data_IF_565255728519
#
_entry.id   IF_565255728519
#
_cell.length_a   1.000
_cell.length_b   1.000
_cell.length_c   1.000
_cell.angle_alpha   90.00
_cell.angle_beta   90.00
_cell.angle_gamma   90.00
#
_symmetry.space_group_name_H-M   'P 1'
#
loop_
_entity.id
_entity.type
_entity.pdbx_description
1 polymer ?
#
# COMPACT_ATOMS: atom_id res chain seq x y z
N UNK A 1 -20.38 28.28 28.36
CA UNK A 1 -19.00 28.58 27.59
C UNK A 1 -18.97 27.62 26.82
N UNK A 2 -18.90 27.79 25.87
CA UNK A 2 -18.57 26.93 24.56
C UNK A 2 -16.82 26.85 23.89
N UNK A 3 -16.92 25.84 23.85
CA UNK A 3 -15.11 25.13 24.03
C UNK A 3 -14.75 25.20 22.17
N UNK A 4 -14.11 26.46 21.92
CA UNK A 4 -13.25 26.18 20.57
C UNK A 4 -12.33 25.31 20.24
N UNK A 5 -12.70 23.86 19.22
CA UNK A 5 -11.75 23.16 18.77
C UNK A 5 -10.81 23.87 17.75
N UNK A 6 -9.69 24.30 17.88
CA UNK A 6 -9.06 24.78 16.69
C UNK A 6 -7.90 23.34 16.12
N UNK A 7 -8.19 23.07 14.83
CA UNK A 7 -7.61 22.35 14.42
C UNK A 7 -6.52 22.73 13.38
N UNK A 8 -5.23 22.60 13.80
CA UNK A 8 -4.17 22.70 12.89
C UNK A 8 -3.54 21.39 12.47
N UNK A 9 -3.56 21.71 11.02
CA UNK A 9 -3.46 20.49 9.96
C UNK A 9 -2.10 20.85 9.87
N UNK A 10 -0.70 20.50 10.53
CA UNK A 10 0.77 21.53 9.82
C UNK A 10 0.96 19.88 8.99
N UNK A 11 1.22 20.53 7.57
CA UNK A 11 1.69 19.61 6.32
C UNK A 11 2.85 19.02 7.09
N UNK A 12 3.18 18.17 6.70
CA UNK A 12 4.77 16.84 6.37
C UNK A 12 4.42 16.43 5.04
N UNK A 13 4.82 17.34 4.03
CA UNK A 13 5.38 16.37 3.22
C UNK A 13 6.89 16.67 2.76
N UNK A 14 7.50 15.78 3.00
CA UNK A 14 9.15 15.12 2.41
C UNK A 14 9.07 15.49 0.39
N UNK A 15 9.69 16.64 0.63
CA UNK A 15 10.38 17.23 -1.26
C UNK A 15 10.65 16.18 -1.56
N UNK A 16 10.37 15.58 -3.16
CA UNK A 16 10.79 14.70 -4.08
C UNK A 16 11.56 16.15 -4.73
N UNK A 17 12.71 16.03 -5.20
CA UNK A 17 13.39 16.82 -5.92
C UNK A 17 13.10 16.64 -7.76
N UNK A 18 13.03 17.96 -7.85
CA UNK A 18 12.16 18.17 -9.13
C UNK A 18 13.43 17.99 -10.38
N UNK A 19 13.36 16.74 -10.98
CA UNK A 19 14.24 16.64 -12.00
C UNK A 19 14.09 15.59 -13.10
N UNK A 20 12.94 15.28 -14.08
CA UNK A 20 12.15 14.00 -15.06
C UNK A 20 10.76 14.78 -15.11
N UNK A 21 10.45 15.21 -15.37
CA UNK A 21 8.75 15.59 -16.11
C UNK A 21 9.20 16.46 -17.16
N UNK A 22 9.82 16.32 -18.19
CA UNK A 22 9.44 17.17 -19.59
C UNK A 22 8.39 15.86 -20.47
N UNK A 23 7.22 16.47 -21.11
CA UNK A 23 6.58 15.59 -22.03
C UNK A 23 5.54 14.63 -21.33
N UNK A 24 4.33 15.69 -21.13
CA UNK A 24 3.17 15.35 -21.47
C UNK A 24 1.88 16.24 -20.63
N UNK A 25 2.32 17.66 -20.80
CA UNK A 25 1.47 18.33 -20.25
C UNK A 25 0.57 19.16 -20.99
N UNK A 26 -0.55 18.07 -21.65
CA UNK A 26 -1.53 18.62 -22.40
C UNK A 26 -2.69 17.37 -22.12
N UNK A 27 -3.84 17.93 -21.48
CA UNK A 27 -5.18 17.06 -21.57
C UNK A 27 -5.52 16.27 -19.82
N UNK A 28 -4.83 16.87 -18.72
CA UNK A 28 -5.09 16.93 -17.49
C UNK A 28 -5.72 18.44 -16.71
N UNK A 29 -6.59 19.39 -17.12
CA UNK A 29 -6.72 20.29 -16.39
C UNK A 29 -7.82 21.33 -16.71
N UNK A 30 -8.78 20.71 -15.85
CA UNK A 30 -10.59 21.33 -15.73
C UNK A 30 -10.99 19.92 -14.95
N UNK A 31 -11.27 19.79 -13.76
CA UNK A 31 -12.41 19.15 -13.10
C UNK A 31 -12.22 19.37 -11.75
N UNK A 32 -11.13 20.09 -10.76
CA UNK A 32 -11.39 20.42 -9.57
C UNK A 32 -11.63 21.87 -9.05
N UNK A 33 -12.49 22.64 -9.61
CA UNK A 33 -13.10 23.96 -9.12
C UNK A 33 -14.47 24.14 -8.91
N UNK A 34 -15.08 23.32 -8.69
CA UNK A 34 -17.05 23.29 -8.38
C UNK A 34 -17.39 22.87 -6.89
N UNK A 35 -16.82 22.03 -6.53
CA UNK A 35 -17.28 21.77 -4.63
C UNK A 35 -16.98 22.61 -4.05
N UNK A 36 -15.91 23.48 -3.71
CA UNK A 36 -15.79 24.32 -2.44
C UNK A 36 -17.17 25.29 -2.44
N UNK A 37 -18.21 25.54 -2.97
CA UNK A 37 -18.90 26.93 -2.79
C UNK A 37 -20.39 26.41 -3.20
N UNK A 38 -20.31 25.12 -2.56
CA UNK A 38 -22.23 25.07 -1.60
C UNK A 38 -22.44 24.95 0.26
N UNK A 39 -20.97 24.85 0.72
CA UNK A 39 -20.66 24.85 2.23
C UNK A 39 -20.89 26.63 3.25
N UNK A 40 -21.85 27.36 2.39
CA UNK A 40 -22.12 28.43 3.83
C UNK A 40 -23.72 28.75 3.00
N UNK A 41 -24.82 28.44 4.04
CA UNK A 41 -26.01 29.52 4.02
C UNK A 41 -26.98 28.31 4.18
N UNK A 42 -26.66 27.99 5.63
CA UNK A 42 -27.86 27.23 6.65
C UNK A 42 -28.64 28.71 7.25
N UNK A 43 -29.82 29.00 6.70
CA UNK A 43 -30.85 29.78 7.06
C UNK A 43 -31.73 28.97 6.85
N UNK A 44 -32.90 28.81 8.14
CA UNK A 44 -34.05 27.96 8.39
C UNK A 44 -34.91 28.20 7.08
N UNK A 45 -35.13 26.93 6.36
CA UNK A 45 -35.99 26.79 5.34
C UNK A 45 -36.74 25.83 5.07
N UNK A 46 -38.00 25.37 4.90
CA UNK A 46 -39.13 24.64 5.65
C UNK A 46 -38.51 22.95 4.77
N UNK A 47 -38.83 22.41 5.21
CA UNK A 47 -38.09 20.55 4.97
C UNK A 47 -39.26 20.30 3.45
N UNK A 48 -39.63 20.75 2.58
CA UNK A 48 -40.21 20.53 1.67
C UNK A 48 -38.78 20.64 0.15
N UNK A 49 -37.95 21.90 0.65
CA UNK A 49 -37.23 21.61 -0.63
C UNK A 49 -36.05 21.03 -0.46
N UNK A 50 -36.07 20.37 0.69
CA UNK A 50 -34.60 19.34 0.62
C UNK A 50 -34.88 18.07 0.24
N UNK A 51 -35.75 17.68 -0.28
CA UNK A 51 -35.81 16.48 -0.99
C UNK A 51 -35.88 16.64 -2.30
N UNK A 52 -36.19 18.10 -2.90
CA UNK A 52 -35.97 18.47 -4.36
C UNK A 52 -34.46 18.34 -5.23
N UNK A 53 -33.43 19.11 -3.96
CA UNK A 53 -31.89 19.04 -4.60
C UNK A 53 -31.24 17.72 -4.01
N UNK A 54 -31.58 16.57 -3.25
CA UNK A 54 -31.06 15.39 -3.66
C UNK A 54 -31.88 14.57 -4.85
N UNK A 55 -32.89 14.64 -5.28
CA UNK A 55 -33.16 14.18 -6.44
C UNK A 55 -32.26 14.45 -7.74
N UNK A 56 -31.78 16.40 -7.74
CA UNK A 56 -31.10 16.75 -8.95
C UNK A 56 -29.61 15.86 -9.00
N UNK A 57 -29.09 16.03 -7.82
CA UNK A 57 -27.24 15.80 -7.33
C UNK A 57 -27.65 14.04 -8.04
N UNK A 58 -28.33 12.62 -7.80
CA UNK A 58 -27.95 11.96 -8.56
C UNK A 58 -28.45 11.54 -9.94
N UNK A 59 -29.19 12.73 -10.23
CA UNK A 59 -29.10 13.08 -12.39
C UNK A 59 -27.63 12.97 -12.81
N UNK A 60 -27.01 13.63 -11.90
CA UNK A 60 -25.22 14.00 -12.75
C UNK A 60 -24.61 13.78 -13.27
N UNK A 61 -24.80 12.32 -11.70
CA UNK A 61 -23.78 11.06 -11.39
C UNK A 61 -23.71 9.84 -12.70
N UNK A 62 -25.32 9.79 -12.83
CA UNK A 62 -25.29 9.13 -13.73
C UNK A 62 -25.15 9.44 -15.58
N UNK A 63 -25.09 10.42 -15.94
CA UNK A 63 -24.86 11.15 -17.07
C UNK A 63 -23.27 11.00 -17.37
N UNK A 64 -22.25 11.19 -16.38
CA UNK A 64 -21.02 11.25 -16.05
C UNK A 64 -19.78 9.78 -16.19
N UNK A 65 -21.12 8.66 -16.46
CA UNK A 65 -20.94 7.23 -16.42
C UNK A 65 -20.91 6.49 -17.82
N UNK A 66 -21.43 7.64 -19.10
CA UNK A 66 -22.16 6.89 -19.89
C UNK A 66 -21.11 7.34 -21.11
N UNK A 67 -19.95 8.27 -20.80
CA UNK A 67 -18.62 8.27 -21.77
C UNK A 67 -17.45 7.95 -21.49
N UNK A 68 -17.34 7.00 -20.84
CA UNK A 68 -16.26 6.20 -21.03
C UNK A 68 -16.47 4.73 -20.86
N UNK A 69 -16.88 4.00 -22.39
CA UNK A 69 -17.01 3.18 -22.62
C UNK A 69 -17.00 2.98 -24.16
N UNK A 70 -15.91 3.32 -24.42
CA UNK A 70 -15.34 3.14 -25.96
C UNK A 70 -13.73 3.47 -26.48
N UNK A 71 -13.42 2.81 -25.73
CA UNK A 71 -11.81 2.57 -26.16
C UNK A 71 -11.89 1.07 -26.72
N UNK A 72 -11.51 0.73 -27.94
CA UNK A 72 -11.88 -0.66 -28.80
C UNK A 72 -10.02 -1.42 -28.29
N UNK A 73 -10.56 -2.39 -28.21
CA UNK A 73 -9.64 -4.02 -28.24
C UNK A 73 -8.56 -3.51 -29.33
N UNK A 74 -7.45 -2.94 -29.85
CA UNK A 74 -6.93 -3.45 -30.78
C UNK A 74 -5.82 -4.77 -30.44
N UNK A 75 -6.23 -5.53 -30.97
CA UNK A 75 -5.41 -7.02 -31.34
C UNK A 75 -4.76 -7.31 -32.28
N UNK A 76 -3.82 -6.96 -31.85
CA UNK A 76 -2.56 -6.86 -32.94
C UNK A 76 -2.37 -8.57 -32.84
N UNK A 77 -2.95 -9.05 -34.15
CA UNK A 77 -2.64 -10.58 -34.48
C UNK A 77 -1.16 -10.19 -35.45
N UNK A 78 0.16 -10.28 -34.99
CA UNK A 78 0.98 -10.46 -35.85
C UNK A 78 1.72 -11.90 -35.24
N UNK A 79 1.03 -13.00 -35.99
CA UNK A 79 1.63 -14.32 -36.18
C UNK A 79 3.28 -14.05 -37.12
N UNK A 80 4.19 -14.87 -36.58
CA UNK A 80 5.38 -14.51 -36.45
C UNK A 80 6.35 -15.57 -35.74
N UNK A 81 6.72 -17.01 -36.06
CA UNK A 81 7.85 -17.45 -35.72
C UNK A 81 7.87 -17.54 -33.95
N UNK A 82 7.77 -18.93 -33.69
CA UNK A 82 8.20 -19.56 -32.40
C UNK A 82 9.72 -19.30 -32.30
N UNK A 83 10.50 -18.24 -32.22
CA UNK A 83 11.87 -18.31 -31.87
C UNK A 83 11.51 -18.37 -29.82
N UNK A 84 11.87 -19.71 -29.15
CA UNK A 84 12.20 -19.60 -28.06
C UNK A 84 12.96 -18.33 -27.59
N UNK A 85 12.21 -17.64 -26.51
CA UNK A 85 12.54 -16.47 -25.36
C UNK A 85 14.46 -16.93 -25.13
N UNK A 86 15.03 -16.09 -26.02
CA UNK A 86 16.47 -16.67 -25.75
C UNK A 86 16.66 -16.35 -24.13
N UNK A 87 17.33 -16.97 -23.59
CA UNK A 87 17.73 -16.57 -21.81
C UNK A 87 18.22 -15.58 -21.82
N UNK A 88 17.27 -14.51 -21.10
CA UNK A 88 18.38 -13.46 -20.55
C UNK A 88 20.10 -13.38 -20.56
N UNK A 89 20.96 -13.09 -21.36
CA UNK A 89 22.23 -13.12 -21.45
C UNK A 89 22.81 -13.22 -19.86
N UNK A 90 23.51 -14.25 -18.89
CA UNK A 90 23.91 -14.42 -18.08
C UNK A 90 25.37 -13.12 -18.34
N UNK A 91 25.29 -12.19 -17.43
CA UNK A 91 26.03 -11.26 -17.28
C UNK A 91 27.22 -11.50 -16.54
N UNK A 92 28.35 -12.30 -16.57
CA UNK A 92 29.03 -12.45 -15.87
C UNK A 92 29.42 -11.11 -14.76
N UNK A 93 29.78 -11.40 -13.77
CA UNK A 93 29.75 -10.10 -12.54
C UNK A 93 30.90 -9.60 -12.54
N UNK A 94 30.61 -8.17 -13.05
CA UNK A 94 31.59 -7.35 -13.24
C UNK A 94 32.84 -7.27 -11.78
N UNK A 95 33.86 -6.95 -11.88
CA UNK A 95 34.78 -7.17 -10.63
C UNK A 95 34.32 -5.54 -9.55
N UNK A 96 33.52 -5.93 -8.33
CA UNK A 96 33.14 -5.08 -8.09
C UNK A 96 31.80 -4.74 -7.72
N UNK A 97 30.91 -5.65 -8.68
CA UNK A 97 29.34 -5.58 -7.90
C UNK A 97 29.04 -6.20 -6.84
N UNK A 98 28.03 -5.43 -6.31
CA UNK A 98 27.20 -6.24 -5.12
C UNK A 98 25.77 -6.28 -4.83
N UNK A 99 25.22 -6.69 -3.28
CA UNK A 99 24.03 -7.25 -3.97
C UNK A 99 23.43 -6.59 -2.41
N UNK A 100 22.43 -5.50 -2.69
CA UNK A 100 21.65 -4.74 -1.50
C UNK A 100 20.11 -4.67 -1.71
N UNK A 101 19.25 -4.97 -0.44
CA UNK A 101 17.92 -4.56 -0.62
C UNK A 101 18.13 -2.95 -1.20
N UNK A 102 16.56 -3.04 -2.13
CA UNK A 102 15.96 -1.92 -2.16
C UNK A 102 14.40 -2.01 -2.27
N UNK A 103 13.95 -0.57 -2.24
CA UNK A 103 12.70 -0.76 -2.13
C UNK A 103 12.28 -0.59 -3.60
N UNK A 104 10.93 -1.37 -4.37
CA UNK A 104 10.35 -1.82 -5.44
C UNK A 104 9.15 -1.14 -6.00
N UNK A 105 9.22 -0.51 -6.96
CA UNK A 105 7.85 0.06 -7.16
C UNK A 105 6.76 0.24 -6.30
N UNK A 106 6.36 -0.99 -6.12
CA UNK A 106 5.10 -1.57 -4.92
C UNK A 106 5.29 -1.06 -3.69
N UNK A 107 6.87 -0.69 -3.34
CA UNK A 107 7.07 -0.42 -1.98
C UNK A 107 7.40 -1.09 -1.06
N UNK A 108 7.54 -2.50 -2.10
CA UNK A 108 8.17 -3.63 -0.99
C UNK A 108 9.65 -3.81 -1.44
N UNK A 109 10.54 -4.53 -0.02
CA UNK A 109 11.96 -4.78 -0.49
C UNK A 109 12.12 -6.11 -1.23
N UNK A 110 13.23 -5.37 -2.12
CA UNK A 110 13.44 -6.83 -3.32
C UNK A 110 15.51 -6.64 -2.86
N UNK A 111 15.79 -7.70 -3.40
CA UNK A 111 17.12 -7.82 -3.76
C UNK A 111 17.71 -7.04 -4.81
N UNK A 112 18.66 -5.95 -5.12
CA UNK A 112 19.38 -6.05 -6.31
C UNK A 112 20.89 -6.01 -6.62
N UNK A 113 21.03 -6.35 -7.74
CA UNK A 113 22.40 -5.81 -7.77
C UNK A 113 22.99 -4.30 -8.32
N UNK A 114 23.67 -4.16 -7.28
CA UNK A 114 24.39 -2.54 -7.41
C UNK A 114 25.64 -2.68 -8.09
N UNK A 115 26.71 -1.64 -9.77
CA UNK A 115 27.22 -1.11 -9.63
C UNK A 115 28.70 -0.77 -8.49
N UNK A 116 29.79 -0.90 -8.23
CA UNK A 116 30.58 -0.36 -7.65
C UNK A 116 30.16 1.38 -6.93
N UNK A 117 29.18 2.10 -8.10
CA UNK A 117 29.29 3.40 -7.96
C UNK A 117 27.71 3.55 -7.58
N UNK A 118 27.01 2.23 -7.33
CA UNK A 118 25.92 2.31 -6.74
C UNK A 118 24.96 2.59 -7.62
N UNK A 119 25.13 2.01 -8.74
CA UNK A 119 24.37 2.36 -10.17
C UNK A 119 23.33 0.73 -10.07
N UNK A 120 21.72 0.51 -10.41
CA UNK A 120 21.70 -0.62 -10.33
C UNK A 120 21.61 -1.26 -11.61
N UNK A 121 21.87 -2.48 -11.47
CA UNK A 121 21.83 -3.39 -12.74
C UNK A 121 20.63 -4.24 -13.08
N UNK A 122 21.02 -4.90 -14.03
CA UNK A 122 19.76 -5.67 -14.55
C UNK A 122 18.55 -4.91 -15.30
N UNK A 123 18.59 -4.01 -15.65
CA UNK A 123 18.06 -2.71 -16.07
C UNK A 123 16.62 -2.79 -15.02
N UNK A 124 17.27 -3.04 -13.56
CA UNK A 124 16.11 -2.43 -12.22
C UNK A 124 15.48 -3.57 -12.15
N UNK A 125 15.66 -4.46 -12.79
CA UNK A 125 14.65 -5.88 -12.50
C UNK A 125 15.45 -6.37 -10.93
N UNK A 126 14.80 -7.27 -10.15
CA UNK A 126 15.41 -7.63 -9.02
C UNK A 126 15.94 -8.89 -9.58
N UNK A 127 16.80 -9.46 -8.22
CA UNK A 127 17.65 -10.72 -7.98
C UNK A 127 16.94 -11.60 -7.03
N UNK A 128 17.50 -12.99 -7.22
CA UNK A 128 16.84 -13.72 -5.77
C UNK A 128 17.31 -12.98 -4.47
N UNK A 129 16.46 -12.99 -3.53
CA UNK A 129 16.89 -12.54 -2.32
C UNK A 129 18.12 -13.26 -1.68
N UNK A 130 18.30 -14.55 -1.98
CA UNK A 130 19.03 -15.14 -1.20
C UNK A 130 20.46 -14.56 -1.56
N UNK A 131 21.17 -13.73 -2.64
CA UNK A 131 22.18 -12.83 -2.55
C UNK A 131 22.26 -11.83 -1.54
N UNK A 132 21.50 -11.35 -1.36
CA UNK A 132 21.27 -10.38 -0.49
C UNK A 132 21.20 -10.71 0.95
N UNK A 133 20.41 -11.88 1.38
CA UNK A 133 20.24 -12.85 2.37
C UNK A 133 21.52 -12.97 3.21
N UNK A 134 22.76 -13.48 2.44
CA UNK A 134 23.62 -14.12 2.67
C UNK A 134 24.93 -12.78 3.15
N UNK A 135 24.87 -11.57 2.73
CA UNK A 135 25.62 -10.49 3.47
C UNK A 135 24.27 -9.72 4.66
N UNK A 136 23.03 -9.22 4.35
CA UNK A 136 22.39 -8.69 5.25
C UNK A 136 21.30 -9.72 5.39
N UNK A 137 21.35 -10.33 6.28
CA UNK A 137 19.91 -11.31 6.17
C UNK A 137 18.74 -9.99 6.97
N UNK A 138 17.40 -10.81 6.03
CA UNK A 138 16.13 -10.39 6.58
C UNK A 138 15.71 -10.54 7.82
N UNK A 139 14.44 -10.13 8.25
CA UNK A 139 14.38 -10.25 9.94
C UNK A 139 12.80 -10.44 9.89
N UNK A 140 11.88 -11.69 10.44
CA UNK A 140 10.68 -11.58 10.58
C UNK A 140 10.21 -10.38 11.90
N UNK A 141 9.29 -9.60 11.48
CA UNK A 141 8.46 -9.18 12.65
C UNK A 141 7.25 -8.75 12.02
N UNK A 142 6.23 -8.07 13.36
CA UNK A 142 5.09 -8.12 13.11
C UNK A 142 4.88 -6.28 12.57
N UNK A 143 4.22 -6.16 11.37
CA UNK A 143 3.66 -5.63 10.74
C UNK A 143 1.98 -5.28 10.64
N UNK A 144 1.52 -3.81 10.37
CA UNK A 144 0.31 -4.02 10.45
C UNK A 144 -0.36 -4.09 8.92
N UNK A 145 -1.18 -5.38 8.47
CA UNK A 145 -1.86 -5.27 7.49
C UNK A 145 -2.56 -4.02 6.82
N UNK A 146 -3.07 -3.41 5.54
CA UNK A 146 -4.02 -2.96 4.96
C UNK A 146 -5.47 -2.79 6.06
N UNK A 147 -5.93 -3.96 6.11
CA UNK A 147 -7.01 -4.12 6.95
C UNK A 147 -6.70 -3.20 8.27
N UNK A 148 -5.49 -3.38 8.75
CA UNK A 148 -5.38 -3.17 9.93
C UNK A 148 -5.10 -4.29 11.55
N UNK A 149 -5.26 -5.47 11.00
CA UNK A 149 -4.90 -6.29 11.68
C UNK A 149 -3.28 -6.54 11.62
N UNK A 150 -2.73 -7.43 12.87
CA UNK A 150 -1.56 -7.44 13.10
C UNK A 150 -1.15 -8.76 11.97
N UNK A 151 -0.07 -8.86 11.60
CA UNK A 151 0.56 -10.08 10.69
C UNK A 151 2.06 -9.98 11.08
N UNK A 152 2.62 -11.37 10.80
CA UNK A 152 4.18 -11.80 10.53
C UNK A 152 4.53 -11.19 9.65
N UNK A 153 5.53 -10.22 9.31
CA UNK A 153 6.20 -10.03 7.72
C UNK A 153 7.84 -10.34 7.76
N UNK A 154 7.85 -10.74 6.89
CA UNK A 154 9.82 -10.48 6.50
C UNK A 154 9.82 -9.32 6.16
N UNK A 155 11.40 -8.74 6.98
CA UNK A 155 10.85 -7.51 6.51
C UNK A 155 13.26 -7.43 5.98
N UNK A 156 13.53 -6.30 5.19
CA UNK A 156 14.50 -6.26 5.03
C UNK A 156 15.41 -5.47 6.58
N UNK A 157 16.40 -5.45 6.22
CA UNK A 157 17.70 -4.59 7.85
C UNK A 157 16.53 -2.92 7.72
N UNK A 158 16.67 -2.62 6.17
CA UNK A 158 15.80 -0.99 6.47
C UNK A 158 14.01 -0.96 6.46
N UNK A 159 13.07 -2.59 7.45
CA UNK A 159 12.31 -2.35 7.48
C UNK A 159 11.36 -2.10 6.45
N UNK A 160 11.71 -2.75 4.91
CA UNK A 160 10.56 -2.69 3.85
C UNK A 160 10.09 -4.21 3.98
N UNK A 161 9.32 -4.25 3.82
CA UNK A 161 8.24 -5.24 4.18
C UNK A 161 8.71 -6.48 2.69
N UNK A 162 8.68 -7.52 2.80
CA UNK A 162 9.21 -8.63 1.40
C UNK A 162 8.35 -9.27 1.16
N UNK A 163 8.45 -10.27 0.46
CA UNK A 163 7.38 -10.79 -0.33
C UNK A 163 6.05 -10.34 -1.25
N UNK A 164 6.23 -9.33 -1.36
CA UNK A 164 5.09 -8.40 -2.02
C UNK A 164 4.27 -8.48 -0.80
N UNK A 165 4.38 -7.87 0.43
CA UNK A 165 3.09 -7.55 1.44
C UNK A 165 3.00 -8.93 2.09
N UNK A 166 3.02 -10.15 1.46
CA UNK A 166 2.73 -11.40 1.40
C UNK A 166 3.08 -11.47 3.35
N UNK A 167 1.76 -12.31 4.47
CA UNK A 167 2.40 -13.23 5.79
C UNK A 167 3.59 -14.06 5.26
N UNK A 168 4.12 -14.30 6.68
CA UNK A 168 4.78 -15.36 6.54
C UNK A 168 4.18 -16.02 8.09
N UNK A 169 4.41 -17.33 8.29
CA UNK A 169 3.94 -18.43 9.20
C UNK A 169 4.46 -17.19 10.79
N UNK A 170 3.18 -17.09 11.55
CA UNK A 170 3.31 -16.80 12.38
C UNK A 170 4.54 -17.02 13.60
N UNK A 171 5.13 -18.11 13.65
CA UNK A 171 6.41 -18.85 14.42
C UNK A 171 7.30 -17.92 14.23
N UNK A 172 7.32 -17.96 13.64
CA UNK A 172 9.06 -16.89 12.65
C UNK A 172 8.93 -15.64 13.29
N UNK A 173 7.68 -15.56 13.71
CA UNK A 173 7.74 -13.83 14.90
C UNK A 173 7.53 -14.16 16.08
N UNK A 174 7.07 -15.13 16.70
CA UNK A 174 7.03 -15.26 17.82
C UNK A 174 7.71 -15.82 18.66
N UNK A 175 8.89 -16.49 17.58
CA UNK A 175 10.49 -16.71 18.44
C UNK A 175 11.34 -15.30 18.47
N UNK A 176 11.57 -14.32 18.04
CA UNK A 176 11.97 -12.55 18.24
C UNK A 176 11.16 -11.90 19.32
N UNK A 177 9.41 -11.92 19.26
CA UNK A 177 9.16 -11.40 20.11
C UNK A 177 7.72 -11.52 20.21
N UNK A 178 7.23 -12.35 21.43
CA UNK A 178 6.00 -12.88 21.22
C UNK A 178 4.63 -12.20 21.38
N UNK A 179 3.57 -12.69 20.41
CA UNK A 179 2.14 -12.34 20.61
C UNK A 179 1.68 -12.84 22.16
N UNK A 180 0.83 -12.29 22.47
CA UNK A 180 -0.13 -11.89 23.90
C UNK A 180 -1.69 -12.60 23.62
N UNK A 181 -2.43 -12.81 24.83
CA UNK A 181 -3.24 -13.02 24.74
C UNK A 181 -4.16 -12.34 26.34
N UNK A 182 -5.16 -11.06 25.41
CA UNK A 182 -5.84 -10.27 25.73
C UNK A 182 -7.24 -10.57 25.72
N UNK A 183 -7.82 -9.48 26.55
CA UNK A 183 -9.63 -9.33 26.63
C UNK A 183 -9.77 -8.26 25.45
N UNK A 184 -10.19 -8.11 24.61
CA UNK A 184 -10.75 -6.81 23.85
C UNK A 184 -12.38 -7.21 23.64
N UNK A 185 -12.41 -5.61 22.96
CA UNK A 185 -13.63 -5.47 22.39
C UNK A 185 -14.24 -5.67 21.09
N UNK A 186 -14.64 -6.94 20.93
CA UNK A 186 -15.57 -7.17 19.07
C UNK A 186 -16.24 -5.92 18.56
N UNK A 187 -16.48 -6.03 17.21
CA UNK A 187 -16.92 -5.21 16.31
C UNK A 187 -18.59 -4.90 16.72
N UNK A 188 -19.04 -6.31 16.94
CA UNK A 188 -20.55 -5.96 18.25
C UNK A 188 -20.54 -5.53 19.35
N UNK A 189 -19.32 -5.19 20.10
CA UNK A 189 -19.27 -4.35 21.48
C UNK A 189 -19.47 -5.23 22.80
N UNK A 190 -19.13 -6.64 22.28
CA UNK A 190 -19.13 -7.89 23.04
C UNK A 190 -17.62 -7.74 23.30
N UNK A 191 -16.92 -8.45 24.16
CA UNK A 191 -15.60 -8.58 25.20
C UNK A 191 -15.37 -10.50 24.71
N UNK A 192 -13.89 -9.84 23.68
CA UNK A 192 -13.74 -11.35 23.90
C UNK A 192 -12.30 -11.76 23.81
N UNK A 193 -11.66 -12.92 23.87
CA UNK A 193 -10.66 -13.18 23.97
C UNK A 193 -10.02 -13.25 22.44
N UNK A 194 -8.87 -12.32 22.56
CA UNK A 194 -7.91 -12.28 21.34
C UNK A 194 -6.53 -12.32 21.34
N UNK A 195 -5.62 -12.56 20.49
CA UNK A 195 -4.08 -12.63 20.43
C UNK A 195 -3.98 -11.29 19.65
N UNK A 196 -2.67 -10.22 20.24
CA UNK A 196 -2.47 -9.10 19.85
C UNK A 196 -0.81 -9.58 19.65
N UNK A 197 -0.38 -8.53 18.45
CA UNK A 197 0.68 -8.16 18.52
C UNK A 197 1.84 -7.45 19.89
N UNK A 198 2.46 -6.97 20.21
CA UNK A 198 3.35 -6.39 20.73
C UNK A 198 2.71 -5.23 20.95
N UNK A 199 2.76 -4.33 19.61
CA UNK A 199 2.04 -3.08 19.30
C UNK A 199 0.46 -3.41 19.45
N UNK A 200 -0.27 -4.25 20.10
CA UNK A 200 -1.46 -4.32 20.11
C UNK A 200 -2.43 -4.06 18.64
N UNK A 201 -2.02 -4.84 18.28
CA UNK A 201 -2.75 -4.87 16.83
C UNK A 201 -3.12 -6.17 16.88
N UNK A 202 -4.30 -6.20 16.54
CA UNK A 202 -5.43 -7.66 16.75
C UNK A 202 -4.83 -8.73 15.59
N UNK A 203 -4.82 -10.07 15.68
CA UNK A 203 -4.10 -10.75 14.55
C UNK A 203 -5.62 -11.25 14.37
N UNK A 204 -4.75 -12.30 13.55
CA UNK A 204 -6.14 -13.73 13.03
C UNK A 204 -7.29 -12.52 12.65
N UNK A 205 -7.20 -11.72 11.58
CA UNK A 205 -8.15 -11.11 10.75
C UNK A 205 -9.70 -10.65 12.17
N UNK A 206 -8.89 -10.06 13.21
CA UNK A 206 -9.48 -9.96 14.44
C UNK A 206 -10.73 -11.24 14.92
N UNK A 207 -10.72 -12.44 14.62
CA UNK A 207 -11.82 -13.27 15.21
C UNK A 207 -11.00 -13.85 16.37
N UNK A 208 -11.75 -13.72 17.64
CA UNK A 208 -11.60 -14.09 18.94
C UNK A 208 -10.99 -15.52 18.89
N UNK A 209 -10.23 -15.56 19.73
CA UNK A 209 -9.83 -17.24 20.09
C UNK A 209 -10.43 -17.89 21.62
N UNK A 210 -10.50 -19.08 21.85
CA UNK A 210 -11.06 -19.49 22.82
C UNK A 210 -10.44 -18.92 24.37
N UNK A 211 -11.52 -18.53 25.46
CA UNK A 211 -11.26 -18.04 26.24
C UNK A 211 -10.08 -18.34 27.22
N UNK A 212 -9.93 -19.74 27.05
CA UNK A 212 -8.50 -20.38 27.89
C UNK A 212 -7.35 -19.57 27.90
N UNK A 213 -7.01 -19.22 26.41
CA UNK A 213 -5.69 -18.61 25.94
C UNK A 213 -5.65 -16.94 27.02
N UNK A 214 -6.49 -16.30 27.37
CA UNK A 214 -6.34 -15.09 28.35
C UNK A 214 -7.04 -15.60 29.91
N UNK A 215 -6.00 -14.75 30.57
CA UNK A 215 -6.00 -15.42 31.94
C UNK A 215 -6.77 -13.24 32.63
#
# INVERSE_FOLDING_TARGET
MPLHLIFEVDQILPRIPRNHFHNNAANVTIFVETISGIAMLENESTKEEFMFRKGLVGLCILVAGLVIGTVASAQNNSSGNADAPLAPPQQNPVPGDYYDWGRGRDGSGYCYQFTAEGYVLNGGAPVENSLCEAVKPSHPDWGRGRNGYGYCYRFTPSYLVMNQGTPIHNQQCETVRPSYYDWGRGIDGWIYCFQFTPERWVMNEGRSVPNNFCR
#
